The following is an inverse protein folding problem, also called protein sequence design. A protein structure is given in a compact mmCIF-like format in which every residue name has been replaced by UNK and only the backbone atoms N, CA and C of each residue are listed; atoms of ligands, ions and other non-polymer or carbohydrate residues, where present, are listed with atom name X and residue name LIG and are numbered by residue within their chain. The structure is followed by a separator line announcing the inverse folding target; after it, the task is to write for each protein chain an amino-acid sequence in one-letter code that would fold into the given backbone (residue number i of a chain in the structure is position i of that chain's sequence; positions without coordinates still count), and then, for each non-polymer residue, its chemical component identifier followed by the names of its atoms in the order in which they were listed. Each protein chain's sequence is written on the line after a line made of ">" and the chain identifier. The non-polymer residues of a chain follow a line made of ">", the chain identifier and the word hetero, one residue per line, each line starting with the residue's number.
data_IF_063923588969
#
_entry.id   IF_063923588969
#
_cell.length_a   1.000
_cell.length_b   1.000
_cell.length_c   1.000
_cell.angle_alpha   90.00
_cell.angle_beta   90.00
_cell.angle_gamma   90.00
#
_symmetry.space_group_name_H-M   'P 1'
#
loop_
_entity.id
_entity.type
_entity.pdbx_description
1 polymer ?
#
# COMPACT_ATOMS: atom_id res chain seq x y z
N UNK A 1 -5.52 4.82 33.65
CA UNK A 1 -6.14 4.99 32.58
C UNK A 1 -5.42 4.02 31.51
N UNK A 2 -6.74 3.43 31.38
CA UNK A 2 -6.03 2.09 30.67
C UNK A 2 -5.79 2.30 29.05
N UNK A 3 -4.43 1.50 28.78
CA UNK A 3 -4.32 1.31 27.05
C UNK A 3 -5.13 0.99 26.47
N UNK A 4 -6.04 0.10 27.25
CA UNK A 4 -6.54 -0.80 26.58
C UNK A 4 -8.53 0.25 25.99
N UNK A 5 -8.58 0.96 27.05
CA UNK A 5 -9.28 2.43 26.59
C UNK A 5 -9.24 3.24 25.46
N UNK A 6 -7.85 3.56 25.53
CA UNK A 6 -7.41 4.64 24.69
C UNK A 6 -7.19 3.85 22.94
N UNK A 7 -6.74 2.58 23.05
CA UNK A 7 -6.91 1.50 21.86
C UNK A 7 -8.15 1.85 21.43
N UNK A 8 -9.57 1.13 22.40
CA UNK A 8 -11.12 1.66 21.90
C UNK A 8 -11.92 3.08 21.05
N UNK A 9 -10.65 3.79 21.23
CA UNK A 9 -10.98 5.43 20.86
C UNK A 9 -10.39 5.58 19.39
N UNK A 10 -9.48 4.06 18.73
CA UNK A 10 -8.62 4.35 17.71
C UNK A 10 -10.03 3.84 16.72
N UNK A 11 -9.94 4.84 15.53
CA UNK A 11 -11.04 4.80 14.47
C UNK A 11 -10.45 3.62 13.58
N UNK A 12 -11.43 2.62 13.20
CA UNK A 12 -11.34 1.71 12.68
C UNK A 12 -10.23 1.75 11.17
N UNK A 13 -10.37 2.97 10.77
CA UNK A 13 -9.74 3.33 9.28
C UNK A 13 -8.43 3.52 9.83
N UNK A 14 -7.89 3.87 10.95
CA UNK A 14 -6.79 4.16 11.56
C UNK A 14 -5.82 3.08 11.68
N UNK A 15 -6.99 1.82 12.58
CA UNK A 15 -6.15 0.91 12.66
C UNK A 15 -5.89 -0.14 10.90
N UNK A 16 -6.60 0.00 9.96
CA UNK A 16 -6.93 -0.52 9.08
C UNK A 16 -5.37 0.07 8.45
N UNK A 17 -5.08 1.33 8.54
CA UNK A 17 -4.10 2.14 7.50
C UNK A 17 -3.17 1.39 8.18
N UNK A 18 -2.80 1.58 10.10
CA UNK A 18 -1.79 1.34 10.53
C UNK A 18 -1.32 -0.44 10.27
N UNK A 19 -2.50 -1.30 10.16
CA UNK A 19 -1.78 -2.59 9.67
C UNK A 19 -1.47 -2.74 8.26
N UNK A 20 -1.87 -1.69 6.95
CA UNK A 20 -1.62 -1.94 5.96
C UNK A 20 -0.07 -1.37 5.93
N UNK A 21 0.54 -0.74 6.34
CA UNK A 21 1.68 0.12 6.28
C UNK A 21 2.51 -1.20 6.99
N UNK A 22 2.39 -1.91 8.05
CA UNK A 22 3.10 -2.47 8.67
C UNK A 22 3.32 -3.65 7.41
N UNK A 23 1.87 -4.09 7.29
CA UNK A 23 2.27 -5.35 6.27
C UNK A 23 2.97 -5.09 4.64
N UNK A 24 2.60 -4.12 4.36
CA UNK A 24 3.05 -3.16 3.10
C UNK A 24 4.80 -2.89 3.26
N UNK A 25 5.05 -2.23 4.29
CA UNK A 25 6.21 -1.66 4.30
C UNK A 25 7.25 -2.54 5.67
N UNK A 26 7.16 -2.65 6.33
CA UNK A 26 8.18 -3.54 7.45
C UNK A 26 8.42 -4.89 7.58
N UNK A 27 6.98 -6.01 7.51
CA UNK A 27 7.53 -7.48 7.08
C UNK A 27 7.92 -7.51 6.08
N UNK A 28 7.52 -7.96 4.93
CA UNK A 28 8.26 -8.04 3.92
C UNK A 28 10.05 -7.85 3.56
N UNK A 29 9.86 -6.41 3.80
CA UNK A 29 11.14 -6.22 3.91
C UNK A 29 12.57 -6.79 4.72
N UNK A 30 11.63 -6.40 6.01
CA UNK A 30 12.50 -7.28 7.03
C UNK A 30 13.25 -8.81 6.48
N UNK A 31 11.84 -9.20 5.99
CA UNK A 31 12.24 -10.82 5.33
C UNK A 31 12.99 -11.19 3.96
N UNK A 32 12.95 -9.86 3.26
CA UNK A 32 14.00 -9.40 2.01
C UNK A 32 15.18 -9.43 2.59
N UNK A 33 15.74 -8.38 3.56
CA UNK A 33 16.86 -7.99 4.58
C UNK A 33 17.57 -9.04 4.80
N UNK A 34 16.64 -9.64 5.82
CA UNK A 34 17.31 -11.07 6.88
C UNK A 34 17.74 -11.71 5.19
N UNK A 35 16.85 -12.23 4.04
CA UNK A 35 17.62 -12.88 3.49
C UNK A 35 19.06 -12.49 2.07
N UNK A 36 18.85 -11.05 1.47
CA UNK A 36 19.51 -10.80 1.45
C UNK A 36 21.10 -10.65 2.27
N UNK A 37 21.40 -10.15 3.18
CA UNK A 37 22.17 -9.78 4.57
C UNK A 37 21.90 -9.73 5.81
N UNK A 38 22.37 -11.44 5.91
CA UNK A 38 21.81 -11.21 7.43
C UNK A 38 22.86 -10.86 8.41
N UNK A 39 23.88 -10.43 8.63
CA UNK A 39 24.52 -9.55 9.10
C UNK A 39 24.59 -8.13 9.84
N UNK A 40 23.90 -7.35 8.61
CA UNK A 40 22.90 -6.41 8.47
C UNK A 40 21.89 -6.42 9.46
N UNK A 41 21.13 -7.63 9.18
CA UNK A 41 19.75 -7.44 10.14
C UNK A 41 20.28 -7.65 11.77
N UNK A 42 21.64 -8.23 11.91
CA UNK A 42 21.78 -8.24 13.33
C UNK A 42 22.54 -7.45 14.20
N UNK A 43 23.21 -6.65 13.19
CA UNK A 43 23.67 -5.46 13.61
C UNK A 43 23.10 -4.23 14.07
N UNK A 44 22.45 -3.93 13.45
CA UNK A 44 21.44 -2.81 12.88
C UNK A 44 19.98 -3.26 14.34
N UNK A 45 20.46 -1.71 14.75
CA UNK A 45 19.47 -1.73 15.96
C UNK A 45 17.51 -1.65 15.26
N UNK A 46 16.32 -2.04 15.64
CA UNK A 46 15.70 -2.05 15.03
C UNK A 46 14.83 -0.46 14.52
N UNK A 47 14.64 0.47 15.30
CA UNK A 47 14.79 1.77 14.63
C UNK A 47 15.64 1.96 12.99
N UNK A 48 16.77 1.44 13.02
CA UNK A 48 17.40 1.68 11.63
C UNK A 48 16.78 0.61 10.61
N UNK A 49 16.59 -0.81 11.24
CA UNK A 49 16.05 -1.88 10.91
C UNK A 49 14.98 -1.35 9.83
N UNK A 50 14.19 -0.47 10.42
CA UNK A 50 12.52 -0.18 10.39
C UNK A 50 12.67 0.97 9.28
N UNK A 51 13.51 1.91 9.08
CA UNK A 51 13.94 3.00 8.64
C UNK A 51 14.50 2.64 6.85
N UNK A 52 15.31 1.29 7.25
CA UNK A 52 15.72 0.86 6.03
C UNK A 52 14.45 0.09 5.79
N UNK A 53 13.17 -0.47 5.87
CA UNK A 53 12.64 -1.49 5.56
C UNK A 53 11.56 -0.78 4.70
N UNK A 54 11.24 0.72 5.10
CA UNK A 54 11.09 1.74 4.36
C UNK A 54 11.39 2.30 3.47
N UNK A 55 12.61 2.26 3.30
CA UNK A 55 13.55 2.93 2.39
C UNK A 55 13.32 1.74 1.17
N UNK A 56 13.45 0.58 1.29
CA UNK A 56 12.90 -0.57 0.66
C UNK A 56 12.04 -0.44 -0.11
N UNK A 57 10.65 -0.51 0.45
CA UNK A 57 9.96 -0.39 0.18
C UNK A 57 8.92 0.88 -0.52
N UNK A 58 9.50 1.87 0.00
CA UNK A 58 9.28 3.17 -0.40
C UNK A 58 8.80 3.26 -2.21
N UNK A 59 9.65 2.82 -2.93
CA UNK A 59 9.90 3.29 -4.02
C UNK A 59 8.97 2.71 -5.22
N UNK A 60 8.27 1.77 -5.35
CA UNK A 60 7.83 0.86 -5.76
C UNK A 60 6.11 1.84 -5.18
N UNK A 61 5.94 1.73 -3.73
CA UNK A 61 4.49 2.28 -3.41
C UNK A 61 4.40 3.60 -3.74
N UNK A 62 5.26 4.95 -3.53
CA UNK A 62 5.57 6.15 -4.51
C UNK A 62 5.19 6.10 -5.77
N UNK A 63 5.80 5.17 -6.55
CA UNK A 63 5.47 5.05 -8.00
C UNK A 63 4.06 4.98 -8.37
N UNK A 64 3.65 3.67 -7.74
CA UNK A 64 2.39 3.50 -8.21
C UNK A 64 1.23 4.45 -7.55
N UNK A 65 1.22 5.17 -6.51
CA UNK A 65 0.79 6.17 -5.77
C UNK A 65 0.54 7.21 -6.57
N UNK A 66 1.97 8.02 -6.93
CA UNK A 66 2.11 8.85 -8.21
C UNK A 66 1.21 8.60 -9.18
N UNK A 67 1.26 7.66 -10.05
CA UNK A 67 0.79 7.11 -11.09
C UNK A 67 -0.79 7.19 -10.68
N UNK A 68 -1.42 6.71 -9.61
CA UNK A 68 -2.42 6.79 -9.25
C UNK A 68 -3.69 8.80 -9.29
N UNK A 69 -2.82 9.12 -8.48
CA UNK A 69 -2.39 10.39 -8.53
C UNK A 69 -3.04 11.20 -9.81
N UNK A 70 -1.62 11.08 -10.34
CA UNK A 70 -1.85 12.50 -11.76
C UNK A 70 -3.18 11.61 -12.09
N UNK A 71 -2.80 9.97 -12.78
CA UNK A 71 -4.57 9.56 -13.50
C UNK A 71 -5.86 10.28 -12.95
N UNK A 72 -6.16 11.00 -11.65
CA UNK A 72 -7.07 11.38 -10.83
C UNK A 72 -7.13 13.32 -11.22
N UNK A 73 -6.19 13.13 -10.90
CA UNK A 73 -5.75 14.77 -11.84
C UNK A 73 -5.96 15.28 -12.91
N UNK A 74 -5.73 14.14 -13.86
CA UNK A 74 -6.02 14.64 -15.53
C UNK A 74 -7.13 14.21 -16.10
N UNK A 75 -8.22 12.96 -15.14
CA UNK A 75 -9.17 13.11 -15.13
C UNK A 75 -10.06 14.79 -14.72
N UNK A 76 -9.91 14.69 -13.89
CA UNK A 76 -10.57 15.84 -13.19
C UNK A 76 -10.30 17.52 -13.46
N UNK A 77 -8.84 17.58 -14.66
CA UNK A 77 -8.92 18.56 -15.29
C UNK A 77 -9.12 18.55 -16.39
N UNK A 78 -9.53 17.66 -16.98
CA UNK A 78 -10.11 16.98 -18.64
C UNK A 78 -11.58 17.09 -18.23
N UNK A 79 -12.30 17.39 -16.80
CA UNK A 79 -13.76 17.35 -17.08
C UNK A 79 -15.07 15.86 -17.40
N UNK A 80 -13.73 15.35 -17.21
CA UNK A 80 -14.86 13.51 -17.31
C UNK A 80 -14.99 13.27 -16.08
N UNK A 81 -14.48 13.13 -14.97
CA UNK A 81 -14.84 13.18 -13.86
C UNK A 81 -14.90 13.75 -12.20
N UNK A 82 -15.57 13.97 -11.37
CA UNK A 82 -15.82 15.07 -10.26
C UNK A 82 -14.36 14.20 -9.99
N UNK A 83 -13.66 15.13 -8.18
CA UNK A 83 -12.75 14.78 -7.64
C UNK A 83 -13.14 13.88 -6.83
N UNK A 84 -12.09 13.13 -6.40
CA UNK A 84 -12.20 11.87 -5.70
C UNK A 84 -13.02 10.40 -6.46
N UNK A 85 -13.34 10.90 -7.72
CA UNK A 85 -13.83 9.50 -8.41
C UNK A 85 -12.98 8.45 -8.37
N UNK A 86 -11.68 8.79 -8.61
CA UNK A 86 -11.07 7.31 -8.51
C UNK A 86 -10.45 6.60 -6.79
N UNK A 87 -11.35 7.14 -5.94
CA UNK A 87 -11.30 7.06 -4.50
C UNK A 87 -10.57 8.44 -3.76
N UNK A 88 -10.06 8.37 -2.35
CA UNK A 88 -9.14 9.53 -1.72
C UNK A 88 -8.39 9.28 -1.38
N UNK A 89 -7.23 9.76 -1.50
CA UNK A 89 -5.81 9.04 -0.37
C UNK A 89 -5.88 7.93 0.40
N UNK A 90 -6.69 8.05 1.29
CA UNK A 90 -6.34 6.71 2.32
C UNK A 90 -7.05 5.55 1.26
N UNK A 91 -7.60 5.60 0.22
CA UNK A 91 -8.08 4.62 -0.52
C UNK A 91 -6.96 4.10 -1.66
N UNK A 92 -6.30 4.94 -1.36
CA UNK A 92 -5.19 4.55 -2.83
C UNK A 92 -4.27 4.72 -1.89
N UNK A 93 -3.61 4.55 -0.72
CA UNK A 93 -2.70 4.25 0.47
C UNK A 93 -2.85 2.50 0.66
N UNK A 94 -4.53 2.57 0.94
CA UNK A 94 -4.48 0.94 0.73
C UNK A 94 -4.53 0.23 -0.51
N UNK A 95 -4.81 0.87 -1.09
CA UNK A 95 -4.60 -0.03 -2.51
C UNK A 95 -2.96 -0.08 -2.94
N UNK A 96 -2.48 0.76 -2.52
CA UNK A 96 -1.04 0.93 -3.29
C UNK A 96 -0.08 -0.01 -2.23
N UNK A 97 -0.47 -0.27 -1.14
CA UNK A 97 0.14 -1.09 0.11
C UNK A 97 0.18 -2.00 -0.18
N UNK A 98 -1.24 -2.46 -0.57
CA UNK A 98 -1.54 -4.01 -1.16
C UNK A 98 -0.73 -4.07 -2.10
N UNK A 99 -0.77 -3.33 -3.36
CA UNK A 99 -0.03 -3.62 -4.55
C UNK A 99 1.51 -4.05 -4.11
N UNK A 100 2.14 -2.98 -3.34
CA UNK A 100 3.39 -3.30 -2.38
C UNK A 100 3.83 -4.16 -1.89
N UNK A 101 3.12 -4.71 -1.33
CA UNK A 101 2.98 -6.08 -0.45
C UNK A 101 3.45 -7.02 -1.36
N UNK A 102 2.28 -7.32 -1.99
CA UNK A 102 2.13 -7.94 -3.00
C UNK A 102 3.48 -8.25 -3.76
N UNK A 103 4.09 -7.27 -4.41
CA UNK A 103 5.40 -7.06 -5.02
C UNK A 103 6.45 -7.73 -3.93
N UNK A 104 6.93 -7.08 -3.10
CA UNK A 104 7.95 -7.61 -1.51
C UNK A 104 7.70 -8.49 -1.48
N UNK A 105 6.33 -9.31 -1.56
CA UNK A 105 6.41 -10.77 -0.86
C UNK A 105 6.63 -11.41 -1.95
N UNK A 106 6.69 -11.18 -3.01
CA UNK A 106 6.75 -12.50 -4.43
C UNK A 106 8.13 -12.13 -4.89
N UNK A 107 9.27 -11.31 -3.84
CA UNK A 107 10.31 -10.75 -4.67
C UNK A 107 10.66 -11.32 -3.56
N UNK A 108 10.67 -11.64 -2.22
CA UNK A 108 11.43 -12.28 -1.05
C UNK A 108 11.28 -13.69 -1.19
N UNK A 109 9.62 -13.94 -1.51
CA UNK A 109 9.83 -15.56 -2.11
C UNK A 109 10.77 -15.79 -3.11
N UNK A 110 10.84 -15.65 -4.19
CA UNK A 110 11.82 -15.94 -5.40
C UNK A 110 13.07 -15.70 -5.24
N UNK A 111 13.71 -14.69 -4.61
CA UNK A 111 14.49 -14.37 -3.62
C UNK A 111 15.22 -15.76 -2.63
N UNK A 112 14.09 -15.83 -2.15
CA UNK A 112 14.39 -17.20 -1.13
C UNK A 112 14.56 -18.87 -2.06
N UNK A 113 13.32 -18.88 -2.97
CA UNK A 113 13.25 -20.18 -3.13
C UNK A 113 14.59 -20.17 -4.82
N UNK A 114 15.07 -19.21 -5.20
CA UNK A 114 16.10 -19.34 -6.44
C UNK A 114 17.10 -18.26 -5.91
N UNK A 115 17.40 -18.41 -4.73
CA UNK A 115 18.75 -17.71 -4.19
C UNK A 115 19.01 -16.88 -4.92
N UNK A 116 18.26 -15.54 -5.18
CA UNK A 116 18.52 -14.15 -5.92
C UNK A 116 19.61 -13.39 -5.53
N UNK A 117 20.40 -12.83 -6.16
CA UNK A 117 21.75 -11.50 -5.79
C UNK A 117 20.51 -10.56 -5.37
N UNK A 118 21.24 -9.54 -4.82
CA UNK A 118 20.71 -8.22 -4.85
C UNK A 118 20.31 -7.36 -5.89
N UNK A 119 21.41 -7.79 -7.39
CA UNK A 119 20.68 -7.24 -8.96
C UNK A 119 19.53 -7.58 -9.00
N UNK A 120 19.28 -9.04 -8.98
CA UNK A 120 18.32 -10.20 -9.26
C UNK A 120 17.17 -9.44 -8.22
N UNK A 121 17.04 -9.41 -6.96
CA UNK A 121 15.58 -8.80 -6.77
C UNK A 121 15.45 -7.52 -7.35
N UNK A 122 16.22 -6.31 -7.28
CA UNK A 122 15.72 -5.63 -8.03
C UNK A 122 15.45 -5.25 -9.11
N UNK A 123 15.99 -6.33 -9.78
CA UNK A 123 15.35 -6.59 -11.66
C UNK A 123 13.84 -6.91 -11.21
N UNK A 124 13.69 -8.19 -10.05
CA UNK A 124 12.29 -8.94 -10.25
C UNK A 124 11.55 -7.57 -10.06
N UNK A 125 11.80 -7.03 -8.43
CA UNK A 125 11.12 -5.22 -8.10
C UNK A 125 10.53 -4.70 -9.13
N UNK A 126 11.54 -4.31 -10.35
CA UNK A 126 11.31 -3.47 -11.17
C UNK A 126 10.30 -3.93 -12.09
N UNK A 127 10.64 -5.45 -12.73
CA UNK A 127 9.31 -6.62 -13.50
C UNK A 127 8.17 -6.07 -12.63
N UNK A 128 8.00 -6.35 -11.95
CA UNK A 128 6.62 -6.49 -10.86
C UNK A 128 5.93 -5.19 -10.95
N UNK A 129 6.86 -3.95 -10.86
CA UNK A 129 6.46 -2.77 -10.34
C UNK A 129 5.89 -2.43 -11.89
N UNK A 130 6.83 -2.42 -12.64
CA UNK A 130 5.99 -2.12 -14.76
C UNK A 130 4.56 -3.18 -14.90
N UNK A 131 4.66 -4.51 -13.97
CA UNK A 131 3.39 -5.12 -14.25
C UNK A 131 2.22 -4.59 -13.24
N UNK A 132 2.49 -4.20 -12.50
CA UNK A 132 1.67 -3.14 -10.92
C UNK A 132 0.81 -1.73 -12.17
N UNK A 133 2.03 -1.31 -12.62
CA UNK A 133 1.78 0.10 -13.34
C UNK A 133 0.47 0.11 -14.33
N UNK A 134 1.19 -1.04 -15.18
CA UNK A 134 0.56 -1.46 -16.60
C UNK A 134 -1.22 -1.90 -15.73
N UNK A 135 -1.30 -3.34 -14.54
CA UNK A 135 -2.84 -3.35 -14.06
C UNK A 135 -3.61 -1.40 -13.88
N UNK A 136 -2.55 -0.75 -12.88
CA UNK A 136 -2.72 0.65 -12.65
C UNK A 136 -3.74 1.31 -13.64
N UNK A 137 -2.76 1.58 -14.76
CA UNK A 137 -3.30 1.71 -15.84
C UNK A 137 -4.91 1.68 -16.43
N UNK A 138 -4.96 -0.06 -16.38
CA UNK A 138 -6.11 -0.47 -16.60
C UNK A 138 -7.41 -0.13 -15.83
N UNK A 139 -6.81 -0.36 -14.53
CA UNK A 139 -7.86 -0.01 -14.16
C UNK A 139 -8.25 1.17 -13.63
N UNK A 140 -7.80 2.16 -13.88
CA UNK A 140 -7.74 4.05 -14.29
C UNK A 140 -8.95 3.61 -15.26
N UNK A 141 -8.84 2.95 -16.64
CA UNK A 141 -9.88 3.01 -18.00
C UNK A 141 -10.78 2.72 -17.19
N UNK A 142 -10.85 1.57 -16.77
CA UNK A 142 -11.98 0.64 -16.65
C UNK A 142 -12.96 1.49 -15.75
N UNK A 143 -12.21 1.87 -14.22
CA UNK A 143 -13.38 2.94 -13.54
C UNK A 143 -13.87 4.19 -14.97
N UNK A 144 -12.63 4.91 -15.28
CA UNK A 144 -13.44 5.89 -15.89
C UNK A 144 -14.13 5.71 -17.13
N UNK A 145 -14.51 4.46 -17.21
CA UNK A 145 -15.74 3.61 -18.33
C UNK A 145 -17.09 3.34 -17.67
N UNK A 146 -16.91 3.65 -16.01
CA UNK A 146 -17.93 3.59 -15.25
C UNK A 146 -18.34 4.52 -14.17
N UNK A 147 -19.45 5.22 -14.71
CA UNK A 147 -19.83 6.35 -14.12
C UNK A 147 -20.24 6.26 -12.75
N UNK A 148 -21.05 5.20 -12.81
CA UNK A 148 -21.62 4.79 -11.28
C UNK A 148 -20.33 3.98 -10.13
N UNK A 149 -19.23 4.44 -10.32
CA UNK A 149 -18.45 3.57 -9.68
C UNK A 149 -17.81 4.46 -8.40
N UNK A 150 -18.36 3.63 -7.45
CA UNK A 150 -17.96 4.43 -5.86
C UNK A 150 -16.64 3.63 -5.44
N UNK A 151 -15.70 4.19 -5.33
CA UNK A 151 -14.69 3.32 -5.25
C UNK A 151 -13.91 3.22 -3.34
N UNK A 152 -14.75 3.73 -2.47
CA UNK A 152 -14.45 4.16 -1.42
C UNK A 152 -14.70 2.57 -0.41
N UNK A 153 -14.00 1.73 -0.05
CA UNK A 153 -13.72 0.81 0.54
C UNK A 153 -13.67 1.16 2.31
N UNK A 154 -13.58 2.34 2.17
CA UNK A 154 -13.74 3.07 4.10
C UNK A 154 -14.92 3.87 4.42
N UNK A 155 -15.43 4.32 3.38
CA UNK A 155 -17.02 5.36 3.53
C UNK A 155 -18.43 4.13 4.00
N UNK A 156 -17.66 2.91 3.59
CA UNK A 156 -19.01 1.50 3.95
C UNK A 156 -18.63 1.71 5.72
N UNK A 157 -17.69 1.43 6.09
CA UNK A 157 -17.21 1.85 7.48
C UNK A 157 -17.90 2.84 8.43
N UNK A 158 -17.79 3.69 7.43
CA UNK A 158 -18.42 5.15 8.12
C UNK A 158 -19.15 5.41 8.16
N UNK A 159 -20.37 4.97 7.00
CA UNK A 159 -21.99 4.61 7.17
C UNK A 159 -22.83 3.40 7.82
N UNK A 160 -21.90 2.61 8.47
CA UNK A 160 -22.07 1.80 9.11
C UNK A 160 -22.09 2.38 10.59
N UNK A 161 -20.60 2.89 11.21
CA UNK A 161 -20.64 3.37 12.31
C UNK A 161 -21.69 4.77 12.60
N UNK A 162 -22.19 5.48 11.88
CA UNK A 162 -23.17 6.41 11.77
C UNK A 162 -24.88 5.67 12.17
N UNK A 163 -25.34 4.63 11.21
CA UNK A 163 -26.18 4.06 11.74
C UNK A 163 -26.50 3.31 13.22
N UNK A 164 -24.98 2.98 13.15
CA UNK A 164 -25.23 2.43 14.48
C UNK A 164 -25.30 3.14 15.67
N UNK A 165 -25.06 4.44 15.87
CA UNK A 165 -24.61 5.63 16.67
C UNK A 165 -26.45 6.53 16.54
N UNK A 166 -26.70 6.38 15.73
CA UNK A 166 -28.58 6.96 15.34
C UNK A 166 -29.86 5.59 15.86
N UNK A 167 -29.41 4.81 16.23
CA UNK A 167 -30.09 3.51 16.74
C UNK A 167 -30.01 2.88 18.12
N UNK A 168 -28.89 3.80 18.81
CA UNK A 168 -28.89 3.39 20.40
C UNK A 168 -29.20 5.19 21.17
#
# INVERSE_FOLDING_TARGET
>A
MSIVDDLKSLDTNAVVIISVFFVSFIAPAFLLIYKLNKPIFIELDTIKLIILSISIASPSFLFLFLITWVSDVVLVHFKYYPAGHLGTMADWFVLQGMSNTSILYMVSFLAYAFDLSVKGVVWWMAGLLVLYTVYEFWRVLVVAKRPEFKASALRTTQNANKAFKSDS
#
